data_IF_360853190430
#
_entry.id   IF_360853190430
#
_cell.length_a   1.000
_cell.length_b   1.000
_cell.length_c   1.000
_cell.angle_alpha   90.00
_cell.angle_beta   90.00
_cell.angle_gamma   90.00
#
_symmetry.space_group_name_H-M   'P 1'
#
loop_
_entity.id
_entity.type
_entity.pdbx_description
1 polymer ?
#
# COMPACT_ATOMS: atom_id res chain seq x y z
N UNK A 1 20.82 -18.64 -8.83
CA UNK A 1 20.00 -18.59 -9.07
C UNK A 1 18.56 -18.15 -8.02
N UNK A 2 18.66 -17.41 -7.50
CA UNK A 2 17.95 -16.79 -6.20
C UNK A 2 17.27 -15.63 -5.87
N UNK A 3 15.70 -15.34 -6.07
CA UNK A 3 15.55 -14.07 -5.76
C UNK A 3 14.58 -13.99 -4.63
N UNK A 4 14.42 -12.18 -4.16
CA UNK A 4 13.75 -11.70 -2.85
C UNK A 4 12.67 -11.96 -2.97
N UNK A 5 11.55 -13.19 -2.73
CA UNK A 5 10.25 -13.33 -2.85
C UNK A 5 9.69 -12.44 -1.67
N UNK A 6 8.92 -11.63 -2.14
CA UNK A 6 7.94 -10.61 -0.61
C UNK A 6 6.98 -12.00 0.24
N UNK A 7 7.16 -11.78 1.47
CA UNK A 7 5.95 -12.34 2.21
C UNK A 7 4.75 -11.91 2.02
N UNK A 8 3.51 -13.07 2.03
CA UNK A 8 2.46 -12.51 1.14
C UNK A 8 1.57 -11.77 2.66
N UNK A 9 0.86 -10.60 2.65
CA UNK A 9 0.35 -10.44 3.73
C UNK A 9 -1.29 -9.81 3.23
N UNK A 10 -2.55 -9.79 4.08
CA UNK A 10 -3.57 -9.62 4.27
C UNK A 10 -4.14 -9.05 3.74
N UNK A 11 -5.55 -8.42 3.21
CA UNK A 11 -6.06 -7.00 2.22
C UNK A 11 -7.13 -7.32 3.29
N UNK A 12 -7.70 -5.99 2.84
CA UNK A 12 -9.24 -5.48 3.42
C UNK A 12 -9.76 -5.53 2.13
N UNK A 13 -10.21 -6.81 1.58
CA UNK A 13 -10.98 -7.23 0.53
C UNK A 13 -12.60 -6.89 0.85
N UNK A 14 -13.40 -6.59 2.17
CA UNK A 14 -14.97 -6.81 2.26
C UNK A 14 -15.70 -5.79 1.46
N UNK A 15 -15.11 -5.01 0.92
CA UNK A 15 -16.20 -4.05 0.16
C UNK A 15 -16.02 -5.00 -1.50
N UNK A 16 -14.95 -5.49 -2.01
CA UNK A 16 -14.94 -6.04 -3.48
C UNK A 16 -15.76 -7.65 -3.31
N UNK A 17 -15.86 -8.13 -1.67
CA UNK A 17 -17.03 -9.37 -1.49
C UNK A 17 -17.90 -8.60 -1.46
N UNK A 18 -18.64 -7.63 -1.73
CA UNK A 18 -20.00 -7.14 -1.51
C UNK A 18 -20.26 -6.97 -2.43
N UNK A 19 -19.68 -6.09 -3.59
CA UNK A 19 -19.59 -5.49 -4.95
C UNK A 19 -19.59 -7.02 -5.69
N UNK A 20 -19.00 -8.28 -5.91
CA UNK A 20 -19.01 -9.71 -6.47
C UNK A 20 -20.33 -10.32 -5.84
N UNK A 21 -20.70 -9.60 -4.59
CA UNK A 21 -21.85 -10.89 -4.29
C UNK A 21 -23.52 -10.14 -5.39
N UNK A 22 -23.56 -8.78 -4.87
CA UNK A 22 -24.61 -8.02 -5.51
C UNK A 22 -24.24 -7.94 -7.20
N UNK A 23 -22.92 -8.03 -7.69
CA UNK A 23 -22.87 -8.39 -9.21
C UNK A 23 -23.70 -9.94 -9.72
N UNK A 24 -23.09 -10.76 -9.02
CA UNK A 24 -23.88 -12.39 -9.16
C UNK A 24 -24.90 -12.45 -9.23
N UNK A 25 -25.56 -11.79 -7.90
CA UNK A 25 -26.96 -11.42 -8.00
C UNK A 25 -27.92 -10.79 -8.84
N UNK A 26 -27.41 -9.59 -9.14
CA UNK A 26 -28.01 -9.33 -10.38
C UNK A 26 -27.97 -9.66 -11.82
N UNK A 27 -27.18 -10.45 -12.19
CA UNK A 27 -26.72 -11.08 -13.07
C UNK A 27 -27.32 -12.53 -13.19
N UNK A 28 -27.53 -13.13 -11.76
CA UNK A 28 -28.65 -14.60 -11.87
C UNK A 28 -29.32 -14.37 -10.57
N UNK A 29 -30.44 -13.59 -10.00
CA UNK A 29 -30.92 -13.40 -8.85
C UNK A 29 -31.36 -14.71 -8.48
N UNK A 30 -30.68 -15.34 -7.00
CA UNK A 30 -31.44 -16.57 -6.18
C UNK A 30 -31.25 -16.61 -4.89
N UNK A 31 -32.10 -16.37 -4.20
CA UNK A 31 -32.50 -16.95 -2.81
C UNK A 31 -31.02 -17.36 -1.90
N UNK A 32 -30.60 -18.12 -2.02
CA UNK A 32 -29.17 -17.94 -1.66
C UNK A 32 -28.32 -16.45 -1.69
N UNK A 33 -28.13 -16.29 -2.95
CA UNK A 33 -27.39 -15.02 -2.86
C UNK A 33 -27.65 -13.97 -2.38
N UNK A 34 -29.06 -13.40 -2.04
CA UNK A 34 -29.63 -12.41 -1.29
C UNK A 34 -29.65 -12.69 0.24
N UNK A 35 -29.68 -13.76 0.92
CA UNK A 35 -29.33 -14.45 1.98
C UNK A 35 -27.46 -14.11 2.02
N UNK A 36 -26.82 -14.55 1.73
CA UNK A 36 -25.56 -14.11 1.40
C UNK A 36 -24.95 -12.74 1.79
N UNK A 37 -25.65 -11.69 0.61
CA UNK A 37 -25.96 -10.61 0.69
C UNK A 37 -26.48 -9.90 2.23
N UNK A 38 -27.54 -10.46 2.84
CA UNK A 38 -28.19 -10.04 3.94
C UNK A 38 -27.16 -10.41 5.30
N UNK A 39 -26.22 -11.71 5.23
CA UNK A 39 -26.05 -12.40 6.15
C UNK A 39 -24.35 -11.23 6.31
N UNK A 40 -23.87 -11.08 4.87
CA UNK A 40 -22.23 -10.23 4.90
C UNK A 40 -22.73 -8.54 5.23
N UNK A 41 -23.87 -8.05 5.14
CA UNK A 41 -24.17 -6.65 5.63
C UNK A 41 -24.99 -6.65 7.03
N UNK A 42 -25.44 -7.76 7.42
CA UNK A 42 -25.20 -8.11 9.02
C UNK A 42 -23.83 -8.26 10.01
N UNK A 43 -22.61 -8.61 9.10
CA UNK A 43 -21.63 -8.96 9.71
C UNK A 43 -20.98 -6.85 9.49
N UNK A 44 -21.29 -6.63 8.68
CA UNK A 44 -20.62 -5.49 8.61
C UNK A 44 -21.48 -4.23 9.69
N UNK A 45 -22.93 -4.24 9.69
CA UNK A 45 -23.59 -3.77 11.11
C UNK A 45 -23.14 -3.91 12.50
N UNK A 46 -22.50 -5.70 12.79
CA UNK A 46 -21.86 -5.57 13.92
C UNK A 46 -20.47 -5.10 14.02
N UNK A 47 -19.56 -5.10 12.60
CA UNK A 47 -18.82 -4.74 12.94
C UNK A 47 -18.97 -2.92 12.73
N UNK A 48 -19.67 -2.39 12.46
CA UNK A 48 -19.36 -0.59 12.35
C UNK A 48 -21.14 0.15 13.49
N UNK A 49 -21.69 -0.81 13.66
CA UNK A 49 -22.66 -0.68 14.33
C UNK A 49 -24.32 0.31 13.73
N UNK A 50 -25.20 -0.14 14.03
CA UNK A 50 -26.35 0.18 13.71
C UNK A 50 -26.69 1.89 13.24
N UNK A 51 -26.41 2.30 13.91
CA UNK A 51 -26.78 3.72 14.03
C UNK A 51 -25.98 4.40 12.52
N UNK A 52 -27.21 5.38 11.73
CA UNK A 52 -26.51 5.69 10.42
C UNK A 52 -25.80 4.95 9.46
N UNK A 53 -25.75 3.16 9.43
CA UNK A 53 -24.68 2.39 8.80
C UNK A 53 -25.45 1.98 7.26
N UNK A 54 -26.08 3.27 6.74
CA UNK A 54 -26.26 3.15 5.02
C UNK A 54 -25.56 4.64 4.79
N UNK A 55 -25.07 5.17 5.30
CA UNK A 55 -24.27 6.21 5.63
C UNK A 55 -22.72 5.76 5.51
N UNK A 56 -22.91 4.92 6.48
CA UNK A 56 -21.39 4.23 7.27
C UNK A 56 -21.11 3.15 5.86
N UNK A 57 -21.82 2.39 5.19
CA UNK A 57 -22.10 2.03 4.05
C UNK A 57 -21.33 2.42 2.93
N UNK A 58 -22.21 3.35 2.63
CA UNK A 58 -21.69 4.15 1.43
C UNK A 58 -20.48 4.75 1.63
N UNK A 59 -19.82 5.50 2.58
CA UNK A 59 -18.15 6.09 3.10
C UNK A 59 -17.51 4.18 2.78
N UNK A 60 -17.85 3.53 3.82
CA UNK A 60 -16.94 2.56 3.05
C UNK A 60 -16.64 2.14 1.62
N UNK A 61 -17.96 2.15 0.87
CA UNK A 61 -17.89 2.19 -0.84
C UNK A 61 -16.86 3.21 -1.65
N UNK A 62 -17.07 4.11 -0.77
CA UNK A 62 -16.15 5.20 -1.69
C UNK A 62 -14.70 5.74 -1.45
N UNK A 63 -14.48 5.01 -0.01
CA UNK A 63 -12.76 4.76 0.57
C UNK A 63 -12.32 3.12 -0.45
N UNK A 64 -13.13 2.40 -0.79
CA UNK A 64 -12.98 1.08 -1.69
C UNK A 64 -11.95 0.34 -0.99
N UNK A 65 -10.70 -0.74 -1.18
CA UNK A 65 -10.52 -1.71 -0.37
C UNK A 65 -9.14 -0.89 0.05
N UNK A 66 -8.78 -1.38 1.05
CA UNK A 66 -7.53 -1.13 2.32
C UNK A 66 -6.49 -2.23 1.35
N UNK A 67 -5.13 -1.33 0.59
CA UNK A 67 -4.02 -2.03 0.41
C UNK A 67 -3.36 -2.29 1.69
N UNK A 68 -2.17 -3.00 1.80
CA UNK A 68 -1.53 -3.58 3.26
C UNK A 68 0.14 -3.11 2.59
N UNK A 69 0.77 -1.78 3.22
CA UNK A 69 1.83 -1.41 3.48
C UNK A 69 2.90 -2.74 3.90
N UNK A 70 4.12 -2.64 3.20
CA UNK A 70 5.14 -3.59 3.91
C UNK A 70 5.43 -2.75 5.53
N UNK A 71 5.14 -1.58 5.61
CA UNK A 71 5.66 -0.80 6.80
C UNK A 71 4.50 -0.83 7.77
N UNK A 72 4.59 -1.63 8.70
CA UNK A 72 3.69 -1.75 9.67
C UNK A 72 2.65 -0.80 10.32
N UNK A 73 3.78 0.29 10.56
CA UNK A 73 2.59 1.47 10.94
C UNK A 73 1.93 2.38 9.89
N UNK A 74 1.88 1.86 8.75
CA UNK A 74 1.20 2.35 7.80
C UNK A 74 -0.29 1.96 7.74
N UNK A 75 -0.24 0.73 8.66
CA UNK A 75 -1.23 -0.05 8.28
C UNK A 75 -1.91 0.46 9.72
N UNK A 76 -1.33 0.57 10.87
CA UNK A 76 -2.63 1.13 11.93
C UNK A 76 -2.70 2.07 11.74
N UNK A 77 -2.08 3.09 10.92
CA UNK A 77 -2.92 4.30 10.73
C UNK A 77 -3.98 4.82 9.77
N UNK A 78 -3.69 3.54 8.65
CA UNK A 78 -4.56 3.55 7.95
C UNK A 78 -5.96 3.30 7.61
N UNK A 79 -5.83 1.97 8.90
CA UNK A 79 -6.81 1.95 9.53
C UNK A 79 -7.80 2.63 10.46
N UNK A 80 -6.89 3.57 11.69
CA UNK A 80 -7.62 4.56 12.02
C UNK A 80 -8.40 6.15 11.15
N UNK A 81 -7.65 6.00 9.97
CA UNK A 81 -7.83 6.93 9.28
C UNK A 81 -9.45 6.55 8.68
N UNK A 82 -9.27 4.91 8.03
CA UNK A 82 -10.44 4.79 6.93
C UNK A 82 -11.30 4.53 8.63
N UNK A 83 -11.23 4.07 9.95
CA UNK A 83 -12.73 3.95 10.53
C UNK A 83 -12.92 5.10 11.29
N UNK A 84 -12.37 6.71 10.86
CA UNK A 84 -12.75 8.03 11.46
C UNK A 84 -13.57 8.27 10.05
N UNK A 85 -13.43 8.37 8.88
CA UNK A 85 -14.18 8.37 7.81
C UNK A 85 -15.45 8.00 7.51
N UNK A 86 -15.75 6.31 7.76
CA UNK A 86 -16.52 5.76 7.51
C UNK A 86 -17.70 5.50 9.03
N UNK A 87 -17.37 6.48 10.23
CA UNK A 87 -17.92 7.07 11.52
C UNK A 87 -18.38 8.36 11.34
N UNK A 88 -18.17 9.33 10.00
CA UNK A 88 -18.11 9.99 9.29
C UNK A 88 -17.48 11.11 10.48
N UNK A 89 -16.26 10.90 11.09
CA UNK A 89 -15.25 11.85 11.46
C UNK A 89 -14.27 12.47 10.77
N UNK A 90 -15.14 13.27 9.55
CA UNK A 90 -14.29 13.65 8.56
C UNK A 90 -12.92 14.00 8.87
N UNK A 91 -12.85 15.46 9.75
CA UNK A 91 -11.99 16.08 10.65
C UNK A 91 -11.27 15.45 10.77
N UNK A 92 -10.93 14.53 11.71
CA UNK A 92 -9.97 13.83 12.22
C UNK A 92 -9.46 12.83 11.21
N UNK A 93 -10.39 12.19 10.15
CA UNK A 93 -9.74 11.97 8.84
C UNK A 93 -9.04 12.81 8.14
N UNK A 94 -9.07 13.54 8.21
CA UNK A 94 -8.61 14.72 6.60
C UNK A 94 -6.96 14.87 7.80
N UNK A 95 -7.28 15.38 9.16
CA UNK A 95 -5.69 15.85 9.36
C UNK A 95 -5.35 14.12 9.81
N UNK A 96 -5.72 13.54 10.50
CA UNK A 96 -4.90 12.42 10.23
C UNK A 96 -4.19 11.57 8.92
N UNK A 97 -5.20 11.71 7.64
CA UNK A 97 -4.31 11.47 6.37
C UNK A 97 -3.36 12.25 5.86
N UNK A 98 -3.18 13.55 6.27
CA UNK A 98 -2.27 14.64 5.89
C UNK A 98 -0.89 14.26 6.90
N UNK A 99 -1.55 13.88 8.07
CA UNK A 99 -0.12 13.66 9.73
C UNK A 99 0.64 12.13 8.39
N UNK A 100 0.19 11.17 8.38
CA UNK A 100 0.51 9.93 7.88
C UNK A 100 1.50 10.51 6.55
N UNK A 101 0.90 11.07 5.46
CA UNK A 101 1.71 11.74 4.89
C UNK A 101 2.75 12.36 4.80
N UNK A 102 2.72 13.65 6.32
CA UNK A 102 4.37 14.19 6.52
C UNK A 102 5.05 12.96 7.10
N UNK A 103 4.48 12.08 7.85
CA UNK A 103 5.08 11.14 8.31
C UNK A 103 6.32 10.31 7.36
N UNK A 104 5.37 10.02 6.81
CA UNK A 104 6.06 9.05 5.67
C UNK A 104 7.45 9.69 4.94
N UNK A 105 7.15 10.85 4.15
CA UNK A 105 7.99 11.99 3.82
C UNK A 105 9.22 12.04 4.54
N UNK A 106 9.16 12.44 6.03
CA UNK A 106 9.80 12.51 7.00
C UNK A 106 10.84 11.28 7.08
N UNK A 107 10.19 9.95 7.36
CA UNK A 107 10.87 8.82 7.18
C UNK A 107 11.54 8.69 6.58
N UNK A 108 11.27 8.78 5.11
CA UNK A 108 11.74 7.78 3.66
C UNK A 108 13.15 9.22 3.69
N UNK A 109 12.96 10.67 3.74
CA UNK A 109 13.95 11.49 3.93
C UNK A 109 15.30 11.29 4.55
N UNK A 110 14.75 10.84 5.91
CA UNK A 110 15.74 10.50 6.98
C UNK A 110 16.33 9.54 6.99
N UNK A 111 15.66 8.26 6.92
CA UNK A 111 16.18 7.10 6.34
C UNK A 111 17.18 6.88 5.18
N UNK A 112 17.22 7.63 3.97
CA UNK A 112 17.87 7.41 2.89
C UNK A 112 18.24 8.23 2.21
N UNK A 113 18.58 9.67 3.33
CA UNK A 113 19.15 10.67 2.98
C UNK A 113 21.10 10.11 2.62
N UNK A 114 21.30 9.66 3.80
CA UNK A 114 23.19 8.99 3.96
C UNK A 114 23.31 8.37 2.66
N UNK A 115 22.68 7.71 1.66
CA UNK A 115 22.56 6.91 0.78
C UNK A 115 23.05 8.38 -0.58
N UNK A 116 22.68 10.01 -0.61
CA UNK A 116 22.32 10.20 -1.11
C UNK A 116 23.54 11.42 -0.92
N UNK A 117 24.86 11.58 -0.25
CA UNK A 117 25.61 12.57 0.08
C UNK A 117 26.11 13.69 -1.07
N UNK A 118 26.47 13.13 -1.88
CA UNK A 118 26.66 13.63 -2.93
C UNK A 118 25.46 14.47 -3.80
N UNK A 119 24.87 14.58 -3.47
CA UNK A 119 23.25 15.32 -4.05
C UNK A 119 23.44 16.50 -3.79
N UNK A 120 22.86 17.58 -4.55
CA UNK A 120 22.56 19.22 -4.33
C UNK A 120 21.42 19.27 -2.93
N UNK A 121 20.31 18.04 -3.21
CA UNK A 121 19.60 17.79 -2.51
C UNK A 121 19.76 17.50 -0.58
N UNK A 122 20.48 16.58 -0.74
CA UNK A 122 21.49 16.24 0.84
C UNK A 122 21.69 17.52 1.74
N UNK A 123 22.99 18.39 0.78
CA UNK A 123 23.00 19.51 1.61
C UNK A 123 22.51 20.69 2.01
N UNK A 124 20.92 20.33 1.90
CA UNK A 124 19.87 21.11 2.08
C UNK A 124 18.98 20.54 3.21
N UNK A 125 19.13 19.48 3.36
CA UNK A 125 18.28 18.35 4.65
C UNK A 125 19.31 17.72 5.54
N UNK A 126 20.89 17.52 5.26
CA UNK A 126 21.76 16.92 6.35
C UNK A 126 21.52 16.93 7.25
N UNK A 127 21.62 18.16 8.22
CA UNK A 127 21.42 18.76 9.48
C UNK A 127 20.33 18.38 9.91
N UNK A 128 18.90 18.14 9.72
CA UNK A 128 17.73 18.55 9.89
C UNK A 128 17.33 16.97 10.48
N UNK A 129 16.57 17.34 12.03
CA UNK A 129 16.13 15.97 12.34
C UNK A 129 14.44 15.59 11.80
N UNK A 130 13.86 16.83 11.51
CA UNK A 130 12.59 16.95 10.59
C UNK A 130 12.37 17.74 9.71
N UNK A 131 11.48 17.68 9.20
CA UNK A 131 10.95 18.67 7.89
C UNK A 131 9.76 18.55 7.90
N UNK A 132 9.37 20.23 7.70
CA UNK A 132 8.28 20.91 7.55
C UNK A 132 7.92 21.15 6.12
N UNK A 133 9.03 21.58 5.65
CA UNK A 133 8.97 21.85 3.73
C UNK A 133 8.40 20.44 2.98
N UNK A 134 7.39 20.46 2.88
CA UNK A 134 7.19 19.15 1.68
C UNK A 134 7.62 19.08 0.22
N UNK A 135 7.78 20.38 -0.41
CA UNK A 135 8.41 20.41 -1.43
C UNK A 135 10.01 20.05 -1.35
N UNK A 136 10.77 20.40 -0.35
CA UNK A 136 12.13 20.22 -0.57
C UNK A 136 11.98 18.69 0.05
N UNK A 137 11.29 18.18 0.72
CA UNK A 137 11.45 16.15 0.83
C UNK A 137 10.44 15.67 -0.64
N UNK A 138 9.85 16.38 -1.16
CA UNK A 138 9.44 15.55 -2.65
C UNK A 138 10.59 15.48 -3.66
N UNK A 139 11.33 16.85 -3.97
CA UNK A 139 11.82 17.08 -4.72
C UNK A 139 13.01 16.32 -4.27
N UNK A 140 13.50 16.00 -3.46
CA UNK A 140 14.99 15.50 -2.89
C UNK A 140 14.38 13.68 -3.53
N UNK A 141 13.53 13.14 -2.61
CA UNK A 141 12.80 12.21 -2.93
C UNK A 141 12.86 11.48 -4.16
N UNK A 142 12.38 12.64 -5.36
CA UNK A 142 11.91 12.45 -6.47
C UNK A 142 13.20 12.37 -7.14
N UNK A 143 14.69 13.23 -7.26
CA UNK A 143 15.68 13.46 -7.71
C UNK A 143 16.47 12.31 -7.48
N UNK A 144 16.62 11.81 -6.96
CA UNK A 144 16.89 10.48 -6.13
C UNK A 144 16.51 8.84 -6.48
N UNK A 145 15.36 9.01 -7.55
CA UNK A 145 14.79 8.52 -7.97
C UNK A 145 13.60 7.31 -7.05
N UNK A 146 13.57 7.44 -5.87
CA UNK A 146 12.61 7.34 -4.83
C UNK A 146 11.54 6.86 -5.31
N UNK A 147 10.97 7.97 -5.69
CA UNK A 147 9.19 8.32 -5.51
C UNK A 147 9.39 7.92 -6.98
N UNK A 148 7.85 7.10 -7.35
CA UNK A 148 7.58 6.92 -8.55
C UNK A 148 6.58 8.76 -8.60
N UNK A 149 6.42 8.86 -10.24
CA UNK A 149 5.75 10.05 -10.67
C UNK A 149 4.03 10.24 -9.92
N UNK A 150 3.59 9.12 -10.13
CA UNK A 150 2.41 9.06 -9.32
C UNK A 150 2.10 9.48 -7.66
N UNK A 151 2.90 9.14 -7.31
CA UNK A 151 2.93 9.09 -5.68
C UNK A 151 3.54 10.82 -5.20
N UNK A 152 4.41 10.88 -6.43
CA UNK A 152 5.10 12.89 -6.37
C UNK A 152 3.56 13.66 -6.32
N UNK A 153 2.66 13.38 -7.14
CA UNK A 153 1.57 14.01 -7.20
C UNK A 153 0.56 14.09 -6.33
N UNK A 154 0.45 12.55 -5.74
CA UNK A 154 -0.61 12.22 -4.68
C UNK A 154 0.12 13.01 -3.28
N UNK A 155 1.26 13.20 -2.85
CA UNK A 155 1.88 13.72 -2.49
C UNK A 155 1.26 15.67 -2.00
N UNK A 156 1.81 16.17 -3.35
CA UNK A 156 1.46 17.56 -3.81
C UNK A 156 0.01 17.90 -3.51
N UNK A 157 -0.78 16.80 -3.92
CA UNK A 157 -2.24 17.02 -3.14
C UNK A 157 -2.30 17.08 -1.66
N UNK A 158 -1.84 15.67 -0.88
CA UNK A 158 -1.99 16.08 -0.04
C UNK A 158 -1.64 17.11 0.66
N UNK A 159 0.06 17.83 0.69
CA UNK A 159 -0.28 18.92 0.84
C UNK A 159 -0.94 20.54 0.81
N UNK A 160 -1.23 20.40 -0.20
CA UNK A 160 -3.12 21.32 -0.37
C UNK A 160 -4.03 21.15 0.47
N UNK A 161 -4.64 20.01 1.10
CA UNK A 161 -5.70 19.66 1.98
C UNK A 161 -5.13 19.28 2.86
N UNK A 162 -3.34 19.29 3.29
CA UNK A 162 -2.75 19.25 4.74
C UNK A 162 -3.55 20.99 4.92
N UNK A 163 -2.70 22.06 3.84
CA UNK A 163 -3.02 23.74 4.21
C UNK A 163 -4.23 24.31 4.65
N UNK A 164 -5.00 23.43 3.58
CA UNK A 164 -6.81 23.81 3.99
C UNK A 164 -7.21 23.59 5.41
N UNK A 165 -6.65 22.36 6.03
CA UNK A 165 -7.20 21.85 6.95
C UNK A 165 -6.74 22.18 8.44
N UNK A 166 -5.47 22.72 7.91
CA UNK A 166 -4.46 23.12 9.60
C UNK A 166 -4.65 24.14 9.60
N UNK A 167 -4.65 25.42 8.00
CA UNK A 167 -4.84 26.85 9.00
C UNK A 167 -6.36 27.25 8.55
N UNK A 168 -6.97 28.52 9.28
CA UNK A 168 -8.02 28.70 9.56
C UNK A 168 -8.43 28.74 7.54
N UNK A 169 -9.44 28.60 7.22
CA UNK A 169 -10.08 28.58 6.18
C UNK A 169 -11.68 28.33 6.61
N UNK A 170 -12.56 29.73 6.34
CA UNK A 170 -13.96 29.56 7.01
C UNK A 170 -15.27 28.78 6.15
N UNK A 171 -14.75 28.17 4.97
CA UNK A 171 -14.89 27.33 4.15
C UNK A 171 -15.11 25.47 4.46
N UNK A 172 -14.04 25.08 4.99
CA UNK A 172 -13.73 23.91 5.39
C UNK A 172 -14.94 23.33 5.77
N UNK A 173 -15.72 23.74 6.63
CA UNK A 173 -16.93 22.66 7.09
C UNK A 173 -17.57 22.46 6.46
N UNK A 174 -17.99 23.03 5.32
CA UNK A 174 -18.82 23.22 4.15
C UNK A 174 -18.16 21.83 3.01
N UNK A 175 -16.72 21.40 3.05
CA UNK A 175 -16.18 20.34 2.33
C UNK A 175 -15.88 19.42 2.89
N UNK A 176 -15.96 19.09 4.19
CA UNK A 176 -15.00 18.08 5.59
C UNK A 176 -15.39 16.92 4.66
N UNK A 177 -16.17 16.11 3.85
CA UNK A 177 -16.29 14.88 3.77
C UNK A 177 -15.59 14.67 1.89
N UNK A 178 -15.68 15.83 1.06
CA UNK A 178 -15.00 16.03 -0.17
C UNK A 178 -13.66 15.49 0.15
N UNK A 179 -13.00 16.96 1.27
CA UNK A 179 -11.66 16.45 1.54
C UNK A 179 -11.08 15.26 2.37
N UNK A 180 -11.78 15.21 3.01
CA UNK A 180 -11.49 13.93 3.68
C UNK A 180 -11.15 12.98 2.97
N UNK A 181 -12.32 12.42 1.94
CA UNK A 181 -12.40 11.72 1.02
C UNK A 181 -11.39 11.40 0.33
N UNK A 182 -10.81 12.92 -0.25
CA UNK A 182 -9.82 13.42 -1.18
C UNK A 182 -8.58 13.08 -1.15
N UNK A 183 -8.11 13.10 0.55
CA UNK A 183 -7.21 12.90 1.51
C UNK A 183 -6.78 11.04 1.65
N UNK A 184 -8.03 10.78 2.03
CA UNK A 184 -7.32 9.34 2.28
C UNK A 184 -7.26 8.30 0.42
N UNK A 185 -7.84 8.87 -0.18
CA UNK A 185 -8.04 8.75 -1.79
C UNK A 185 -6.17 8.48 -1.56
N UNK A 186 -5.98 9.50 -1.71
CA UNK A 186 -4.39 10.23 -1.92
C UNK A 186 -3.43 9.73 -0.84
N UNK A 187 -3.43 9.05 0.48
CA UNK A 187 -2.94 8.05 1.52
C UNK A 187 -3.02 6.56 0.90
N UNK A 188 -4.18 6.43 -0.03
CA UNK A 188 -4.14 5.38 -0.46
C UNK A 188 -3.27 4.72 -1.29
N UNK A 189 -3.37 5.58 -2.33
CA UNK A 189 -2.79 5.72 -3.16
C UNK A 189 -1.36 5.25 -3.44
N UNK A 190 -0.87 6.69 -2.58
CA UNK A 190 0.74 6.53 -1.98
C UNK A 190 0.97 5.28 -1.52
N UNK A 191 0.16 4.61 -0.39
CA UNK A 191 0.54 3.31 0.14
C UNK A 191 0.46 1.75 -1.19
N UNK A 192 -0.53 1.92 -1.69
CA UNK A 192 -0.42 1.34 -2.98
C UNK A 192 0.39 0.75 -3.64
N UNK A 193 0.61 1.95 -4.21
CA UNK A 193 1.78 2.62 -5.34
C UNK A 193 3.43 2.42 -4.69
N UNK A 194 3.53 2.94 -3.49
CA UNK A 194 5.21 3.06 -3.14
C UNK A 194 5.41 1.66 -2.29
N UNK A 195 4.27 1.06 -1.74
CA UNK A 195 4.76 0.42 -0.45
C UNK A 195 4.23 -1.06 -0.53
N UNK A 196 3.38 -0.99 -1.09
CA UNK A 196 2.17 -2.33 -1.62
C UNK A 196 2.90 -3.97 -1.64
N UNK A 197 3.23 -4.66 -1.36
CA UNK A 197 3.53 -6.14 -1.17
C UNK A 197 2.94 -6.46 -2.64
N UNK A 198 2.19 -6.09 -2.91
CA UNK A 198 2.02 -7.21 -4.12
C UNK A 198 0.87 -6.34 -5.51
N UNK A 199 1.62 -5.36 -5.40
CA UNK A 199 0.93 -4.29 -6.70
C UNK A 199 2.04 -4.69 -8.06
N UNK A 200 2.23 -3.91 -9.08
CA UNK A 200 2.82 -3.64 -10.57
C UNK A 200 3.92 -2.92 -10.50
N UNK A 201 4.57 -2.78 -8.75
CA UNK A 201 5.30 -1.71 -8.95
C UNK A 201 6.98 -1.76 -10.05
N UNK A 202 7.65 -1.83 -10.64
CA UNK A 202 8.84 -1.47 -11.42
C UNK A 202 10.02 -2.51 -10.84
N UNK A 203 10.00 -2.68 -9.60
CA UNK A 203 11.19 -3.55 -8.81
C UNK A 203 10.35 -4.97 -8.45
N UNK A 204 9.29 -4.97 -9.29
CA UNK A 204 8.54 -6.52 -8.69
C UNK A 204 8.82 -7.37 -10.36
N UNK A 205 9.24 -8.60 -10.63
CA UNK A 205 8.60 -9.55 -11.21
C UNK A 205 6.96 -9.74 -11.05
N UNK A 206 6.18 -9.23 -11.93
CA UNK A 206 4.61 -9.53 -11.70
C UNK A 206 4.27 -10.70 -13.12
N UNK A 207 4.84 -11.62 -13.56
CA UNK A 207 4.97 -12.31 -14.33
C UNK A 207 4.62 -13.61 -13.75
N UNK A 208 4.71 -14.08 -12.98
CA UNK A 208 4.39 -14.84 -11.96
C UNK A 208 2.98 -14.73 -11.23
N UNK A 209 1.82 -15.61 -11.43
CA UNK A 209 0.68 -15.68 -10.77
C UNK A 209 0.70 -16.05 -9.80
N UNK A 210 0.31 -15.09 -8.41
CA UNK A 210 -0.03 -15.31 -7.24
C UNK A 210 1.35 -15.06 -6.22
N UNK A 211 2.80 -14.63 -6.85
CA UNK A 211 3.81 -14.69 -6.61
C UNK A 211 4.50 -13.09 -6.93
N UNK A 212 5.55 -12.60 -6.03
CA UNK A 212 5.68 -11.24 -5.94
C UNK A 212 7.27 -11.78 -5.96
N UNK A 213 8.53 -11.54 -6.64
CA UNK A 213 10.00 -11.15 -6.30
C UNK A 213 10.43 -10.07 -6.80
N UNK A 214 11.88 -9.55 -6.35
CA UNK A 214 12.06 -8.21 -6.14
C UNK A 214 13.08 -8.69 -7.61
N UNK A 215 13.21 -7.53 -8.74
CA UNK A 215 14.19 -7.82 -9.80
C UNK A 215 15.66 -7.46 -10.10
N UNK A 216 16.35 -8.30 -10.23
CA UNK A 216 18.01 -8.11 -10.12
C UNK A 216 18.54 -6.52 -9.49
N UNK A 217 17.87 -6.26 -10.86
CA UNK A 217 18.72 -4.97 -11.07
C UNK A 217 18.11 -4.06 -10.11
N UNK A 218 17.15 -4.11 -8.85
CA UNK A 218 16.60 -3.51 -8.20
C UNK A 218 16.96 -3.97 -6.56
N UNK A 219 18.07 -5.01 -6.24
CA UNK A 219 18.27 -5.77 -5.24
C UNK A 219 19.04 -4.59 -4.01
N UNK A 220 20.06 -4.11 -4.90
CA UNK A 220 20.62 -2.80 -4.41
C UNK A 220 20.33 -1.64 -4.64
N UNK A 221 19.09 -1.26 -5.01
CA UNK A 221 18.63 0.06 -4.59
C UNK A 221 18.50 0.14 -2.89
N UNK A 222 18.85 1.53 -2.76
CA UNK A 222 18.93 1.91 -1.15
C UNK A 222 17.26 1.82 -0.69
N UNK A 223 16.31 2.33 -1.48
CA UNK A 223 14.85 2.12 -1.01
C UNK A 223 14.62 0.52 -0.59
N UNK A 224 14.77 -0.27 -1.63
CA UNK A 224 14.58 -1.64 -1.87
C UNK A 224 15.17 -2.42 -0.73
N UNK A 225 16.50 -2.18 -0.64
CA UNK A 225 17.75 -2.49 0.70
C UNK A 225 17.40 -2.31 2.14
N UNK A 226 16.41 -1.08 1.74
CA UNK A 226 15.75 -0.87 3.49
C UNK A 226 14.65 -1.51 3.58
N UNK A 227 13.22 -0.97 2.85
CA UNK A 227 11.93 -1.74 2.85
C UNK A 227 11.69 -2.53 2.82
N UNK A 228 11.79 -3.33 1.60
CA UNK A 228 11.23 -4.52 0.91
C UNK A 228 11.99 -5.70 1.48
N UNK A 229 13.94 -5.86 1.17
CA UNK A 229 14.34 -6.90 1.66
C UNK A 229 14.02 -7.42 2.47
N UNK A 230 13.74 -6.30 3.81
CA UNK A 230 13.65 -7.00 5.15
C UNK A 230 12.59 -7.92 5.58
N UNK A 231 11.73 -7.67 4.07
CA UNK A 231 10.00 -8.47 4.38
C UNK A 231 10.27 -9.19 3.19
N UNK A 232 11.26 -9.93 2.82
CA UNK A 232 11.35 -10.96 1.60
C UNK A 232 12.29 -12.25 2.37
N UNK A 233 11.84 -13.31 1.60
CA UNK A 233 12.58 -14.47 2.10
C UNK A 233 13.69 -14.80 0.60
N UNK A 234 14.77 -15.20 0.36
CA UNK A 234 16.31 -15.39 -0.44
C UNK A 234 15.63 -16.69 -0.49
N UNK A 235 14.86 -17.20 -2.28
CA UNK A 235 14.36 -18.36 -2.29
C UNK A 235 14.70 -18.68 -4.07
N UNK A 236 15.03 -19.67 -4.38
CA UNK A 236 15.14 -20.13 -6.14
C UNK A 236 14.13 -20.50 -6.50
N UNK A 237 13.57 -21.12 -7.98
CA UNK A 237 12.43 -20.88 -8.59
C UNK A 237 11.87 -22.48 -8.32
N UNK A 238 12.18 -23.52 -7.65
CA UNK A 238 11.81 -24.48 -6.86
C UNK A 238 10.69 -24.35 -5.42
N UNK A 239 11.42 -22.94 -5.27
CA UNK A 239 10.28 -23.02 -3.42
C UNK A 239 8.89 -22.90 -3.53
N UNK A 240 8.54 -23.69 -2.44
CA UNK A 240 7.22 -23.83 -2.09
C UNK A 240 6.89 -23.43 -0.77
N UNK A 241 5.57 -22.68 -0.53
CA UNK A 241 5.03 -22.47 0.61
C UNK A 241 4.49 -23.62 1.61
N UNK A 242 4.70 -23.91 2.48
CA UNK A 242 4.79 -25.05 3.75
C UNK A 242 3.54 -24.74 4.56
N UNK A 243 3.81 -23.36 4.96
CA UNK A 243 3.00 -22.83 5.85
C UNK A 243 2.53 -21.17 5.70
N UNK A 244 1.07 -21.02 5.88
CA UNK A 244 0.91 -19.91 6.12
C UNK A 244 1.42 -18.87 6.45
N UNK A 245 0.88 -19.21 8.14
CA UNK A 245 1.01 -18.37 9.45
C UNK A 245 1.79 -19.12 10.50
N UNK A 246 3.01 -18.81 11.07
CA UNK A 246 3.82 -17.95 9.82
C UNK A 246 4.27 -18.20 8.84
N UNK A 247 4.32 -17.41 7.50
CA UNK A 247 5.17 -17.87 6.47
C UNK A 247 6.26 -18.97 6.43
N UNK A 248 6.38 -19.77 5.96
CA UNK A 248 7.50 -20.67 5.74
C UNK A 248 7.37 -21.21 4.30
N UNK A 249 8.80 -21.23 3.96
CA UNK A 249 8.90 -22.00 2.70
C UNK A 249 10.15 -22.74 2.90
N UNK A 250 9.69 -23.87 1.89
CA UNK A 250 10.52 -24.91 1.67
C UNK A 250 11.51 -24.64 0.24
N UNK A 251 12.51 -24.57 -0.04
CA UNK A 251 13.43 -24.28 -1.41
C UNK A 251 14.62 -25.69 -1.06
N UNK A 252 15.09 -25.61 -2.51
CA UNK A 252 16.36 -26.76 -2.99
C UNK A 252 17.17 -26.06 -2.30
N UNK A 253 18.67 -26.30 -1.93
CA UNK A 253 19.41 -25.53 -1.40
C UNK A 253 20.55 -26.04 -2.30
N UNK A 254 20.40 -26.74 -3.39
CA UNK A 254 21.35 -26.93 -4.17
C UNK A 254 20.94 -26.50 -6.19
N UNK A 255 21.63 -25.34 -5.73
CA UNK A 255 21.29 -24.42 -6.90
C UNK A 255 22.62 -24.13 -7.58
N UNK A 256 22.92 -24.32 -9.18
CA UNK A 256 23.98 -23.78 -9.74
C UNK A 256 24.16 -22.43 -9.04
N UNK A 257 25.70 -21.93 -8.66
CA UNK A 257 25.94 -20.31 -8.71
C UNK A 257 25.25 -19.16 -9.77
N UNK A 258 25.12 -19.76 -10.68
CA UNK A 258 24.73 -18.69 -12.16
C UNK A 258 23.87 -17.89 -11.40
N UNK A 259 23.82 -16.96 -12.05
CA UNK A 259 23.09 -15.75 -12.20
C UNK A 259 22.33 -15.87 -13.65
N UNK A 260 21.03 -15.54 -13.29
CA UNK A 260 19.91 -15.62 -14.45
C UNK A 260 19.07 -14.57 -14.68
N UNK A 261 18.84 -14.49 -15.94
CA UNK A 261 17.82 -13.20 -16.51
C UNK A 261 16.71 -12.99 -15.00
N UNK A 262 15.92 -12.39 -15.04
CA UNK A 262 14.43 -12.45 -14.19
C UNK A 262 13.51 -12.99 -15.27
N UNK A 263 13.51 -13.18 -16.50
CA UNK A 263 12.61 -13.74 -17.25
C UNK A 263 13.02 -15.09 -17.17
N UNK A 264 13.99 -15.31 -17.28
CA UNK A 264 14.87 -16.92 -17.14
C UNK A 264 14.33 -17.64 -15.91
N UNK A 265 14.19 -16.63 -14.55
CA UNK A 265 13.83 -17.00 -13.13
C UNK A 265 12.30 -17.39 -13.48
N UNK A 266 11.42 -16.27 -14.12
CA UNK A 266 10.20 -16.53 -14.02
C UNK A 266 9.33 -17.47 -14.97
N UNK A 267 10.54 -17.79 -16.05
CA UNK A 267 9.73 -19.16 -16.86
C UNK A 267 10.06 -20.44 -16.02
N UNK A 268 11.07 -21.07 -15.03
CA UNK A 268 11.33 -21.87 -14.39
C UNK A 268 10.20 -22.20 -13.55
N UNK A 269 10.10 -20.74 -12.98
CA UNK A 269 9.23 -20.77 -12.06
C UNK A 269 8.21 -20.98 -12.13
N UNK A 270 7.56 -20.55 -13.46
CA UNK A 270 6.38 -21.08 -13.76
C UNK A 270 5.86 -22.46 -14.45
N UNK A 271 6.95 -22.81 -15.16
CA UNK A 271 7.02 -24.55 -15.14
C UNK A 271 7.32 -25.53 -14.03
N UNK A 272 7.19 -24.60 -12.60
CA UNK A 272 7.12 -25.59 -11.41
C UNK A 272 5.78 -25.48 -10.82
N UNK A 273 5.11 -24.41 -10.94
CA UNK A 273 3.85 -24.05 -10.53
C UNK A 273 2.90 -24.65 -11.22
N UNK A 274 3.02 -24.59 -12.72
CA UNK A 274 1.94 -25.71 -13.54
C UNK A 274 2.46 -26.88 -13.84
N UNK A 275 3.19 -27.49 -12.53
CA UNK A 275 3.56 -29.41 -12.69
C UNK A 275 2.24 -29.73 -11.58
N UNK A 276 1.76 -29.01 -10.97
CA UNK A 276 1.02 -28.59 -9.68
C UNK A 276 -0.56 -28.90 -10.38
#
# INVERSE_FOLDING_TARGET
>A
MKRYRIIPADFDLRINQLHDLQKMHNENPTIHLENNIISFNNQLIDYYGERRFEQKLENLKDIGSKHYSIISYHNLFIEQIRESFINENYYPSLVSACALGERVLNHLTLDLREFYTETPEYLKIKDKKTYSNWNDMIEALKNWEILLPEVSEEFHKLKLLRHKSVHFNENLYKNLRPYALEAINSIQEIIYSQFCSFGNQPWFITSIPGERYIKLEYETKPFIEKYFLPNCVLVGYENELIKVKPPQYQDCYEYEKLIITDEKFSELRRKKINTF
#
